data_IF_586277217689
#
_entry.id   IF_586277217689
#
_cell.length_a   1.000
_cell.length_b   1.000
_cell.length_c   1.000
_cell.angle_alpha   90.00
_cell.angle_beta   90.00
_cell.angle_gamma   90.00
#
_symmetry.space_group_name_H-M   'P 1'
#
loop_
_entity.id
_entity.type
_entity.pdbx_description
1 polymer ?
#
# COMPACT_ATOMS: atom_id res chain seq x y z
N UNK A 1 67.30 -46.94 15.78
CA UNK A 1 66.23 -47.39 14.47
C UNK A 1 65.13 -46.87 14.72
N UNK A 2 65.13 -45.72 15.09
CA UNK A 2 64.57 -44.81 14.48
C UNK A 2 63.66 -44.52 12.65
N UNK A 3 62.39 -43.81 13.17
CA UNK A 3 61.32 -44.15 11.90
C UNK A 3 60.11 -44.29 12.12
N UNK A 4 59.47 -43.10 13.09
CA UNK A 4 58.19 -43.02 13.63
C UNK A 4 57.73 -41.36 13.60
N UNK A 5 58.53 -40.83 13.39
CA UNK A 5 58.15 -39.11 13.50
C UNK A 5 58.15 -38.20 12.34
N UNK A 6 57.99 -38.74 11.22
CA UNK A 6 57.83 -38.26 9.78
C UNK A 6 56.84 -37.95 9.35
N UNK A 7 56.17 -39.28 10.01
CA UNK A 7 54.15 -39.24 9.31
C UNK A 7 53.25 -39.28 9.90
N UNK A 8 53.26 -38.57 11.06
CA UNK A 8 52.78 -37.91 11.53
C UNK A 8 52.63 -36.04 11.28
N UNK A 9 53.85 -35.49 11.60
CA UNK A 9 53.95 -34.39 10.66
C UNK A 9 53.19 -34.40 9.30
N UNK A 10 53.57 -35.14 8.44
CA UNK A 10 52.54 -34.92 7.38
C UNK A 10 51.29 -35.00 7.50
N UNK A 11 50.59 -35.45 8.38
CA UNK A 11 48.77 -35.90 8.48
C UNK A 11 48.65 -34.87 9.43
N UNK A 12 49.84 -34.15 10.23
CA UNK A 12 49.08 -32.75 10.69
C UNK A 12 49.43 -31.59 9.99
N UNK A 13 50.41 -31.75 9.03
CA UNK A 13 50.23 -30.36 7.89
C UNK A 13 49.03 -30.16 7.28
N UNK A 14 48.75 -31.78 6.69
CA UNK A 14 47.64 -31.66 5.70
C UNK A 14 46.34 -31.31 6.28
N UNK A 15 46.08 -31.52 7.80
CA UNK A 15 45.04 -31.55 8.01
C UNK A 15 44.99 -29.54 8.40
N UNK A 16 46.23 -28.97 8.53
CA UNK A 16 46.21 -27.86 9.18
C UNK A 16 45.88 -26.87 7.83
N UNK A 17 46.76 -27.21 6.49
CA UNK A 17 46.48 -26.92 5.18
C UNK A 17 44.68 -26.99 4.73
N UNK A 18 44.11 -27.69 4.98
CA UNK A 18 43.05 -28.01 4.76
C UNK A 18 42.15 -27.48 5.64
N UNK A 19 41.95 -27.18 7.23
CA UNK A 19 41.39 -26.05 7.79
C UNK A 19 41.89 -24.28 7.04
N UNK A 20 42.81 -24.13 7.10
CA UNK A 20 43.64 -22.74 6.39
C UNK A 20 42.63 -22.85 5.36
N UNK A 21 42.10 -23.46 4.20
CA UNK A 21 41.81 -23.55 2.69
C UNK A 21 40.79 -23.13 2.98
N UNK A 22 39.75 -23.98 4.18
CA UNK A 22 38.08 -24.03 4.22
C UNK A 22 37.93 -22.74 5.10
N UNK A 23 38.75 -22.08 6.00
CA UNK A 23 38.71 -21.02 6.98
C UNK A 23 38.51 -19.71 5.50
N UNK A 24 39.75 -19.68 4.97
CA UNK A 24 40.31 -18.76 4.18
C UNK A 24 39.02 -18.43 2.65
N UNK A 25 38.40 -19.45 2.18
CA UNK A 25 37.10 -19.85 1.64
C UNK A 25 36.03 -19.14 2.31
N UNK A 26 35.70 -19.10 3.06
CA UNK A 26 34.60 -18.82 4.61
C UNK A 26 34.79 -17.13 4.31
N UNK A 27 36.21 -16.87 4.94
CA UNK A 27 36.28 -15.43 4.85
C UNK A 27 36.27 -14.83 3.90
N UNK A 28 36.99 -14.85 2.81
CA UNK A 28 36.12 -14.95 1.19
C UNK A 28 35.10 -14.68 0.69
N UNK A 29 34.31 -16.00 0.69
CA UNK A 29 32.98 -15.10 -0.13
C UNK A 29 32.16 -14.83 0.92
N UNK A 30 32.44 -14.56 2.43
CA UNK A 30 31.38 -13.65 2.94
C UNK A 30 32.11 -12.12 3.06
N UNK A 31 33.22 -11.51 2.44
CA UNK A 31 33.89 -10.69 2.08
C UNK A 31 33.33 -9.94 0.54
N UNK A 32 33.24 -11.15 0.33
CA UNK A 32 32.92 -11.12 -1.41
C UNK A 32 31.51 -10.71 -1.42
N UNK A 33 30.47 -11.48 -0.89
CA UNK A 33 29.11 -11.09 -0.17
C UNK A 33 28.80 -9.65 0.28
N UNK A 34 30.08 -9.45 0.83
CA UNK A 34 29.78 -7.79 2.07
C UNK A 34 30.26 -7.02 0.65
N UNK A 35 31.55 -7.12 -0.13
CA UNK A 35 31.79 -6.23 -0.95
C UNK A 35 31.22 -5.71 -2.19
N UNK A 36 30.67 -6.91 -2.50
CA UNK A 36 29.76 -6.87 -4.15
C UNK A 36 28.49 -5.83 -3.82
N UNK A 37 28.05 -4.60 -4.32
CA UNK A 37 27.37 -3.83 -3.94
C UNK A 37 26.38 -4.04 -3.89
N UNK A 38 25.24 -4.65 -3.06
CA UNK A 38 24.03 -4.90 -2.22
C UNK A 38 23.26 -4.11 -3.46
N UNK A 39 23.17 -3.80 -4.84
CA UNK A 39 22.54 -4.21 -5.81
C UNK A 39 20.77 -4.56 -5.50
N UNK A 40 20.24 -4.08 -5.38
CA UNK A 40 19.11 -4.69 -4.69
C UNK A 40 18.53 -5.26 -6.05
N UNK A 41 18.57 -6.66 -5.54
CA UNK A 41 17.67 -7.66 -6.51
C UNK A 41 16.70 -7.32 -5.67
N UNK A 42 15.81 -6.12 -6.73
CA UNK A 42 14.41 -5.42 -6.52
C UNK A 42 13.68 -6.92 -7.24
N UNK A 43 13.46 -7.77 -6.04
CA UNK A 43 12.32 -8.46 -5.95
C UNK A 43 11.00 -7.73 -6.53
N UNK A 44 10.63 -7.88 -8.05
CA UNK A 44 9.69 -6.84 -8.64
C UNK A 44 8.11 -7.37 -7.97
N UNK A 45 8.36 -6.90 -6.69
CA UNK A 45 7.00 -6.12 -6.00
C UNK A 45 6.06 -5.38 -6.70
N UNK A 46 4.81 -6.12 -7.48
CA UNK A 46 4.08 -5.34 -7.96
C UNK A 46 3.56 -4.25 -6.61
N UNK A 47 4.00 -2.90 -6.94
CA UNK A 47 3.54 -1.88 -6.09
C UNK A 47 2.05 -1.72 -6.36
N UNK A 48 0.67 -2.40 -5.29
CA UNK A 48 -0.51 -2.68 -5.16
C UNK A 48 -0.61 -0.56 -5.54
N UNK A 49 -1.16 -0.63 -6.31
CA UNK A 49 -2.11 0.45 -6.11
C UNK A 49 -3.04 0.93 -5.72
N UNK A 50 -2.93 1.87 -4.93
CA UNK A 50 -4.08 2.63 -3.96
C UNK A 50 -5.21 3.01 -4.35
N UNK A 51 -6.18 1.79 -3.86
CA UNK A 51 -7.84 2.23 -4.29
C UNK A 51 -8.31 3.51 -3.60
N UNK A 52 -8.91 4.42 -4.97
CA UNK A 52 -9.52 5.55 -4.17
C UNK A 52 -11.02 5.24 -3.10
N UNK A 53 -10.80 6.46 -2.40
CA UNK A 53 -12.08 6.38 -1.14
C UNK A 53 -13.03 6.59 -1.79
N UNK A 54 -14.21 6.16 -1.89
CA UNK A 54 -15.44 6.28 -2.51
C UNK A 54 -16.41 7.01 -1.09
N UNK A 55 -16.77 8.03 -1.50
CA UNK A 55 -17.63 8.54 -0.23
C UNK A 55 -19.07 8.38 -1.08
N UNK A 56 -20.07 8.21 -0.36
CA UNK A 56 -21.05 8.26 -0.75
C UNK A 56 -22.50 9.25 -0.05
N UNK A 57 -22.82 10.33 -0.41
CA UNK A 57 -23.96 10.96 0.43
C UNK A 57 -25.30 11.52 -0.30
N UNK A 58 -26.70 11.07 0.25
CA UNK A 58 -27.79 11.11 -0.23
C UNK A 58 -28.58 12.28 0.24
N UNK A 59 -29.72 12.57 -0.21
CA UNK A 59 -30.15 13.91 0.02
C UNK A 59 -31.35 14.24 -0.41
N UNK A 60 -32.35 14.81 -0.02
CA UNK A 60 -33.20 16.11 -0.46
C UNK A 60 -32.62 16.92 -1.46
N UNK A 61 -32.23 17.74 -0.77
CA UNK A 61 -31.49 18.80 -1.36
C UNK A 61 -32.18 20.18 -1.63
N UNK A 62 -33.65 19.68 -0.96
CA UNK A 62 -34.49 21.26 -1.46
C UNK A 62 -34.27 22.20 -1.31
N UNK A 63 -34.45 23.07 -2.03
CA UNK A 63 -34.09 24.47 -1.83
C UNK A 63 -32.61 24.69 -1.30
N UNK A 64 -31.70 24.64 -2.49
CA UNK A 64 -30.40 24.29 -2.21
C UNK A 64 -29.87 25.67 -1.27
N UNK A 65 -28.80 25.48 -0.15
CA UNK A 65 -28.51 26.19 1.12
C UNK A 65 -27.57 25.96 1.64
N UNK A 66 -26.73 26.78 2.07
CA UNK A 66 -25.20 27.18 2.81
C UNK A 66 -25.14 25.60 3.56
N UNK A 67 -26.31 25.66 3.94
CA UNK A 67 -26.55 23.86 5.15
C UNK A 67 -25.62 22.45 4.26
N UNK A 68 -26.50 22.56 2.89
CA UNK A 68 -26.32 21.60 2.52
C UNK A 68 -24.91 21.44 1.31
N UNK A 69 -25.02 22.85 1.08
CA UNK A 69 -23.57 22.97 0.50
C UNK A 69 -21.72 22.86 1.79
N UNK A 70 -22.24 22.83 2.94
CA UNK A 70 -21.39 22.53 3.74
C UNK A 70 -21.12 21.14 4.21
N UNK A 71 -22.50 20.37 4.18
CA UNK A 71 -22.53 18.98 4.59
C UNK A 71 -21.54 18.40 3.53
N UNK A 72 -21.70 18.59 2.14
CA UNK A 72 -20.92 18.24 0.99
C UNK A 72 -19.48 18.36 0.77
N UNK A 73 -19.36 19.76 1.27
CA UNK A 73 -17.55 20.18 1.61
C UNK A 73 -16.93 19.19 2.57
N UNK A 74 -17.75 18.77 3.72
CA UNK A 74 -17.73 18.21 4.63
C UNK A 74 -17.02 16.41 4.08
N UNK A 75 -18.21 16.23 3.62
CA UNK A 75 -18.23 14.84 3.12
C UNK A 75 -17.11 14.45 2.00
N UNK A 76 -16.99 15.26 1.22
CA UNK A 76 -15.86 15.70 0.18
C UNK A 76 -14.35 15.27 0.64
N UNK A 77 -14.31 15.69 2.16
CA UNK A 77 -13.28 15.96 2.64
C UNK A 77 -12.65 14.30 3.27
N UNK A 78 -13.72 13.75 3.05
CA UNK A 78 -13.51 12.21 4.17
C UNK A 78 -13.01 11.33 2.96
N UNK A 79 -13.15 11.50 1.71
CA UNK A 79 -12.71 10.59 0.69
C UNK A 79 -11.77 10.89 -0.61
N UNK A 80 -11.48 10.19 -1.72
CA UNK A 80 -11.00 10.92 -2.75
C UNK A 80 -12.32 10.98 -3.81
N UNK A 81 -13.30 10.61 -3.79
CA UNK A 81 -14.40 10.61 -4.69
C UNK A 81 -15.90 10.95 -3.38
N UNK A 82 -16.68 11.55 -4.25
CA UNK A 82 -17.95 12.01 -3.30
C UNK A 82 -18.95 11.57 -4.98
N UNK A 83 -19.71 10.56 -4.21
CA UNK A 83 -21.14 10.61 -5.21
C UNK A 83 -22.24 10.68 -4.21
N UNK A 84 -23.07 11.58 -4.85
CA UNK A 84 -24.27 12.53 -4.48
C UNK A 84 -25.59 11.91 -5.05
N UNK A 85 -26.26 11.23 -4.08
CA UNK A 85 -27.54 10.85 -4.42
C UNK A 85 -28.65 11.83 -4.18
N UNK A 86 -29.61 12.14 -5.39
CA UNK A 86 -30.26 12.96 -5.20
C UNK A 86 -31.87 12.30 -5.29
N UNK A 87 -32.78 12.08 -4.18
CA UNK A 87 -33.85 11.45 -3.80
C UNK A 87 -35.11 11.89 -4.43
N UNK A 88 -35.54 10.69 -5.58
CA UNK A 88 -36.66 10.97 -6.09
C UNK A 88 -37.79 12.13 -5.49
N UNK A 89 -39.04 12.61 -6.24
CA UNK A 89 -40.07 13.30 -5.35
C UNK A 89 -41.19 11.94 -4.99
N UNK A 90 -41.26 10.95 -5.71
CA UNK A 90 -42.25 9.96 -5.52
C UNK A 90 -41.59 9.40 -3.52
N UNK A 91 -40.44 9.35 -3.71
CA UNK A 91 -39.47 8.83 -1.83
C UNK A 91 -39.56 9.58 -1.24
N UNK A 92 -39.47 11.20 -1.51
CA UNK A 92 -39.42 11.86 -0.71
C UNK A 92 -41.06 12.57 -0.12
N UNK A 93 -41.92 12.21 -0.91
CA UNK A 93 -43.62 12.49 -0.71
C UNK A 93 -44.04 11.26 -0.02
N UNK A 94 -43.78 9.94 -0.25
CA UNK A 94 -44.15 9.02 0.72
C UNK A 94 -43.23 8.85 1.81
N UNK A 95 -42.23 9.85 2.50
CA UNK A 95 -41.62 9.68 3.92
C UNK A 95 -42.04 10.55 4.43
N UNK A 96 -41.30 11.77 3.78
CA UNK A 96 -41.38 12.98 4.80
C UNK A 96 -42.41 14.36 4.13
N UNK A 97 -43.03 13.96 3.19
CA UNK A 97 -43.94 14.88 2.33
C UNK A 97 -42.96 15.85 1.15
N UNK A 98 -44.02 16.09 0.20
CA UNK A 98 -43.69 16.93 -0.97
C UNK A 98 -42.57 18.02 -0.70
N UNK A 99 -41.79 17.78 -1.32
CA UNK A 99 -40.75 18.99 -1.87
C UNK A 99 -40.84 20.25 -2.58
N UNK A 100 -40.65 21.18 -2.55
CA UNK A 100 -40.80 22.34 -2.90
C UNK A 100 -40.37 22.66 -4.28
N UNK A 101 -38.88 22.25 -4.13
CA UNK A 101 -38.39 21.95 -5.75
C UNK A 101 -38.75 21.12 -6.31
N UNK A 102 -38.51 20.73 -7.86
CA UNK A 102 -39.00 19.50 -8.53
C UNK A 102 -37.89 18.90 -8.89
N UNK A 103 -37.47 17.38 -8.59
CA UNK A 103 -36.02 16.74 -8.89
C UNK A 103 -35.62 17.24 -9.84
N UNK A 104 -35.54 17.89 -11.10
CA UNK A 104 -34.83 18.03 -12.24
C UNK A 104 -33.83 19.64 -12.12
N UNK A 105 -34.41 20.39 -10.84
CA UNK A 105 -34.12 21.48 -10.62
C UNK A 105 -32.80 21.09 -9.11
N UNK A 106 -33.17 20.37 -8.67
CA UNK A 106 -32.76 20.02 -7.34
C UNK A 106 -31.19 19.39 -7.68
N UNK A 107 -31.16 18.17 -9.14
CA UNK A 107 -30.20 17.79 -9.53
C UNK A 107 -29.00 18.64 -10.40
N UNK A 108 -29.99 19.78 -10.39
CA UNK A 108 -28.54 20.93 -11.11
C UNK A 108 -28.25 21.56 -9.88
N UNK A 109 -28.85 21.57 -8.65
CA UNK A 109 -28.24 22.42 -7.71
C UNK A 109 -27.28 21.56 -7.29
N UNK A 110 -27.72 20.27 -6.83
CA UNK A 110 -26.63 19.69 -6.31
C UNK A 110 -25.34 19.19 -6.82
N UNK A 111 -25.39 19.38 -8.54
CA UNK A 111 -24.15 18.92 -9.32
C UNK A 111 -23.59 20.17 -9.05
N UNK A 112 -23.54 21.44 -8.91
CA UNK A 112 -22.84 22.78 -8.24
C UNK A 112 -23.12 22.97 -7.02
N UNK A 113 -22.64 22.51 -6.37
CA UNK A 113 -22.93 22.82 -4.63
C UNK A 113 -21.86 23.80 -4.22
#
# INVERSE_FOLDING_TARGET
MMGGSEGENIQQSSRFLATCLIGGVVLGVSLFCFALPQSPLAIWGRKKKKRPIRVYMDGCFDMMHYGHCNALRQARALGDQLIVGVVSDAEITANKGPPVTPLHERFGSAAHP
#
